data_IF_006634710892
#
_entry.id   IF_006634710892
#
_cell.length_a   1.000
_cell.length_b   1.000
_cell.length_c   1.000
_cell.angle_alpha   90.00
_cell.angle_beta   90.00
_cell.angle_gamma   90.00
#
_symmetry.space_group_name_H-M   'P 1'
#
loop_
_entity.id
_entity.type
_entity.pdbx_description
1 polymer ?
#
# COMPACT_ATOMS: atom_id res chain seq x y z
N UNK A 1 17.94 -3.30 -6.50
CA UNK A 1 16.97 -1.93 -6.85
C UNK A 1 15.97 -1.60 -6.01
N UNK A 2 15.06 -1.09 -6.00
CA UNK A 2 14.31 -1.23 -4.53
C UNK A 2 12.74 -0.63 -5.10
N UNK A 3 12.24 -1.88 -5.13
CA UNK A 3 10.82 -2.11 -5.75
C UNK A 3 9.78 -0.92 -5.10
N UNK A 4 8.46 -0.28 -5.79
CA UNK A 4 8.09 0.88 -5.58
C UNK A 4 6.98 0.38 -4.56
N UNK A 5 6.68 0.87 -3.25
CA UNK A 5 6.19 0.89 -2.83
C UNK A 5 4.42 1.42 -2.24
N UNK A 6 3.42 0.82 -2.60
CA UNK A 6 2.20 1.18 -2.67
C UNK A 6 1.60 1.39 -0.88
N UNK A 7 1.24 2.08 -0.86
CA UNK A 7 -0.09 2.46 0.32
C UNK A 7 -1.11 2.42 -0.01
N UNK A 8 -1.76 1.12 0.87
CA UNK A 8 -3.65 0.94 0.91
C UNK A 8 -4.11 1.09 1.91
N UNK A 9 -4.92 2.34 2.54
CA UNK A 9 -5.10 2.96 2.86
C UNK A 9 -6.65 2.04 3.85
N UNK A 10 -7.23 1.93 5.26
CA UNK A 10 -8.04 1.44 5.64
C UNK A 10 -9.41 2.51 5.46
N UNK A 11 -10.48 2.35 6.66
CA UNK A 11 -11.58 2.47 6.14
C UNK A 11 -11.87 4.19 6.28
N UNK A 12 -12.31 5.02 5.49
CA UNK A 12 -12.67 6.45 6.49
C UNK A 12 -12.44 7.45 6.01
N UNK A 13 -11.30 7.33 4.71
CA UNK A 13 -10.58 8.08 4.16
C UNK A 13 -10.59 8.45 2.72
N UNK A 14 -10.35 9.94 2.13
CA UNK A 14 -10.53 9.97 0.60
C UNK A 14 -9.14 10.34 0.02
N UNK A 15 -9.26 10.48 -0.80
CA UNK A 15 -7.93 10.32 -1.45
C UNK A 15 -6.83 11.86 -1.26
N UNK A 16 -7.68 13.00 -0.90
CA UNK A 16 -7.55 14.19 -0.51
C UNK A 16 -6.70 14.12 1.12
N UNK A 17 -7.29 13.10 1.79
CA UNK A 17 -7.08 12.61 3.29
C UNK A 17 -6.12 11.66 3.59
N UNK A 18 -5.73 11.50 2.22
CA UNK A 18 -4.70 10.11 2.54
C UNK A 18 -3.52 10.50 2.99
N UNK A 19 -3.02 11.54 2.24
CA UNK A 19 -1.87 12.03 3.23
C UNK A 19 -1.83 12.34 4.22
N UNK A 20 -2.74 12.97 4.78
CA UNK A 20 -2.61 13.22 6.50
C UNK A 20 -2.97 11.90 7.18
N UNK A 21 -3.98 11.02 6.42
CA UNK A 21 -3.69 9.19 7.22
C UNK A 21 -2.39 9.03 7.80
N UNK A 22 -1.43 9.04 6.29
CA UNK A 22 -0.20 8.41 6.75
C UNK A 22 0.43 9.06 7.38
N UNK A 23 0.38 10.24 7.89
CA UNK A 23 1.47 10.70 8.72
C UNK A 23 2.87 11.45 7.62
N UNK A 24 3.95 10.88 8.40
CA UNK A 24 5.42 10.68 7.81
C UNK A 24 5.46 10.08 6.95
N UNK A 25 4.68 8.68 6.87
CA UNK A 25 5.77 7.72 6.09
C UNK A 25 5.79 8.12 4.92
N UNK A 26 4.73 8.61 4.20
CA UNK A 26 5.42 8.61 2.72
C UNK A 26 6.90 9.68 2.29
N UNK A 27 7.03 10.22 3.29
CA UNK A 27 8.06 11.22 3.20
C UNK A 27 9.16 10.63 3.72
N UNK A 28 9.37 9.71 5.10
CA UNK A 28 10.71 9.07 5.24
C UNK A 28 10.89 8.25 4.55
N UNK A 29 9.80 7.16 3.80
CA UNK A 29 10.31 5.87 2.36
C UNK A 29 10.88 6.95 1.29
N UNK A 30 10.48 7.86 1.33
CA UNK A 30 10.33 8.62 -0.31
C UNK A 30 12.12 9.27 0.03
N UNK A 31 12.86 9.78 1.46
CA UNK A 31 13.96 10.31 1.81
C UNK A 31 14.57 9.14 2.04
N UNK A 32 14.23 7.79 2.03
CA UNK A 32 15.29 6.46 2.19
C UNK A 32 15.08 5.98 0.66
N UNK A 33 14.80 6.77 -0.36
CA UNK A 33 15.28 6.24 -1.82
C UNK A 33 13.98 5.00 -1.98
N UNK A 34 12.82 5.18 -1.37
CA UNK A 34 11.75 4.79 -2.11
C UNK A 34 10.91 5.24 -3.30
N UNK A 35 10.33 4.90 -4.38
CA UNK A 35 8.74 5.27 -5.03
C UNK A 35 8.15 5.05 -4.32
N UNK A 36 7.23 6.75 -3.47
CA UNK A 36 5.43 5.71 -2.34
C UNK A 36 4.33 6.82 -3.66
N UNK A 37 3.48 5.72 -3.79
CA UNK A 37 2.17 5.62 -4.42
C UNK A 37 0.86 5.23 -3.44
N UNK A 38 0.18 5.92 -3.27
CA UNK A 38 -1.22 5.92 -3.00
C UNK A 38 -1.97 4.98 -3.54
N UNK A 39 -3.25 4.03 -3.06
CA UNK A 39 -3.96 3.56 -3.61
C UNK A 39 -5.34 4.22 -3.62
N UNK A 40 -6.29 3.99 -4.82
CA UNK A 40 -7.05 4.60 -5.40
C UNK A 40 -8.62 4.08 -4.86
N UNK A 41 -8.07 3.07 -3.63
CA UNK A 41 -9.85 1.75 -3.72
C UNK A 41 -10.53 3.28 -2.67
N UNK A 42 -11.98 3.12 -3.02
CA UNK A 42 -12.52 3.41 -1.95
C UNK A 42 -13.01 3.25 -0.17
N UNK A 43 -13.16 3.96 0.27
CA UNK A 43 -12.78 4.08 1.72
C UNK A 43 -14.19 2.91 2.09
N UNK A 44 -15.44 3.46 1.19
CA UNK A 44 -16.65 2.44 2.01
C UNK A 44 -16.96 1.66 0.73
N UNK A 45 -16.66 1.16 -0.16
CA UNK A 45 -16.19 -0.27 -0.94
C UNK A 45 -16.10 -1.77 -0.49
N UNK A 46 -16.92 -2.64 -1.14
CA UNK A 46 -17.13 -4.07 -0.61
C UNK A 46 -15.21 -4.06 -0.57
N UNK A 47 -14.59 -5.12 -0.42
CA UNK A 47 -13.51 -6.00 -0.17
C UNK A 47 -13.29 -6.16 -1.48
N UNK A 48 -14.26 -6.30 -2.14
CA UNK A 48 -13.80 -7.57 -3.85
C UNK A 48 -13.96 -6.12 -4.51
N UNK A 49 -14.63 -5.19 -4.38
CA UNK A 49 -14.90 -3.63 -5.42
C UNK A 49 -13.23 -3.11 -5.29
N UNK A 50 -12.89 -3.23 -3.77
CA UNK A 50 -11.87 -2.14 -3.30
C UNK A 50 -10.26 -3.18 -3.75
N UNK A 51 -10.04 -5.06 -3.65
CA UNK A 51 -9.04 -4.67 -3.98
C UNK A 51 -9.13 -4.94 -5.40
N UNK A 52 -9.94 -4.98 -6.47
CA UNK A 52 -9.64 -4.63 -7.80
C UNK A 52 -9.43 -3.23 -8.02
N UNK A 53 -9.52 -2.09 -7.14
CA UNK A 53 -8.98 -0.61 -7.64
C UNK A 53 -7.39 -0.67 -7.12
N UNK A 54 -7.00 -1.73 -5.56
CA UNK A 54 -5.59 -1.76 -5.36
C UNK A 54 -4.60 -2.80 -6.88
N UNK A 55 -5.74 -3.85 -7.14
CA UNK A 55 -5.12 -4.36 -8.40
C UNK A 55 -4.46 -3.32 -9.39
N UNK A 56 -5.36 -2.31 -10.15
CA UNK A 56 -5.87 -1.32 -10.98
C UNK A 56 -4.08 -0.42 -10.44
N UNK A 57 -4.01 -0.19 -9.36
CA UNK A 57 -2.81 0.60 -8.81
C UNK A 57 -2.12 -0.18 -8.47
N UNK A 58 -1.45 -1.43 -8.13
CA UNK A 58 -0.76 -2.12 -8.59
C UNK A 58 0.17 -2.09 -9.85
N UNK A 59 -0.94 -2.49 -11.21
CA UNK A 59 -1.08 -2.42 -12.51
C UNK A 59 -0.24 -1.32 -12.91
N UNK A 60 -0.56 0.04 -12.31
CA UNK A 60 -0.62 1.41 -13.28
C UNK A 60 1.54 1.99 -12.21
N UNK A 61 0.94 1.17 -10.95
CA UNK A 61 2.56 1.58 -10.08
C UNK A 61 3.96 0.95 -11.17
N UNK A 62 3.51 -0.18 -11.73
CA UNK A 62 4.64 -0.72 -12.26
C UNK A 62 4.88 -0.74 -13.62
N UNK A 63 3.67 0.20 -14.52
CA UNK A 63 4.30 0.09 -15.54
C UNK A 63 4.79 2.03 -15.47
N UNK A 64 4.24 2.55 -14.40
CA UNK A 64 4.99 3.76 -14.32
C UNK A 64 6.57 3.69 -13.98
N UNK A 65 6.67 2.97 -13.11
CA UNK A 65 8.32 2.69 -12.51
C UNK A 65 9.00 1.41 -13.30
N UNK A 66 8.54 1.05 -14.39
CA UNK A 66 8.62 0.31 -15.27
C UNK A 66 9.92 -1.36 -14.22
N UNK A 67 8.97 -1.54 -13.74
CA UNK A 67 9.15 -2.76 -12.07
C UNK A 67 8.67 -3.81 -12.34
N UNK A 68 8.93 -5.02 -11.57
CA UNK A 68 7.93 -6.32 -11.95
C UNK A 68 7.17 -6.41 -10.73
N UNK A 69 7.61 -6.04 -9.64
CA UNK A 69 6.89 -5.66 -8.47
C UNK A 69 6.93 -4.59 -7.32
N UNK A 70 5.91 -4.66 -6.29
CA UNK A 70 5.61 -3.81 -5.39
C UNK A 70 5.95 -4.23 -4.17
N UNK A 71 6.23 -3.47 -3.37
CA UNK A 71 6.30 -3.93 -1.85
C UNK A 71 4.55 -2.72 -1.47
N UNK A 72 3.93 -3.56 -0.48
CA UNK A 72 2.66 -3.36 -0.37
C UNK A 72 2.51 -2.72 1.50
N UNK A 73 2.42 -1.67 1.86
CA UNK A 73 2.01 -1.41 3.40
C UNK A 73 0.62 -0.77 3.44
N UNK A 74 -0.41 -1.39 3.84
CA UNK A 74 -1.37 -1.40 4.15
C UNK A 74 -1.86 -1.57 5.76
N UNK A 75 -3.21 -1.00 5.93
CA UNK A 75 -3.86 0.01 7.06
C UNK A 75 -4.68 -0.68 7.71
N UNK A 76 -5.25 -1.27 8.62
CA UNK A 76 -6.61 -1.81 8.33
C UNK A 76 -6.99 -3.06 7.81
N UNK A 77 -8.62 -2.48 7.28
CA UNK A 77 -9.31 -3.36 6.31
C UNK A 77 -8.65 -3.10 5.03
N UNK A 78 -7.57 -2.45 4.56
CA UNK A 78 -6.42 -2.45 3.41
C UNK A 78 -5.78 -3.77 3.25
N UNK A 79 -5.15 -4.08 4.13
CA UNK A 79 -4.60 -5.12 4.58
C UNK A 79 -5.08 -6.12 3.69
N UNK A 80 -6.82 -6.22 4.14
CA UNK A 80 -7.96 -7.62 4.09
C UNK A 80 -7.47 -7.04 2.42
N UNK A 81 -7.94 -6.43 1.85
CA UNK A 81 -8.17 -5.70 0.32
C UNK A 81 -7.02 -6.19 -0.60
N UNK A 82 -5.21 -6.01 -0.06
CA UNK A 82 -4.59 -6.31 -0.73
C UNK A 82 -4.01 -7.76 -0.99
N UNK A 83 -4.31 -8.49 0.85
CA UNK A 83 -4.31 -9.79 0.38
C UNK A 83 -5.24 -10.60 -0.44
N UNK A 84 -6.62 -9.92 -0.70
CA UNK A 84 -7.40 -10.53 -1.79
C UNK A 84 -7.09 -9.91 -3.10
N UNK A 85 -6.70 -9.32 -3.07
CA UNK A 85 -5.64 -8.42 -4.36
C UNK A 85 -4.53 -10.08 -5.15
N UNK A 86 -3.92 -10.08 -3.87
CA UNK A 86 -3.00 -11.12 -4.09
C UNK A 86 -2.99 -12.60 -4.33
N UNK A 87 -4.33 -13.20 -3.57
CA UNK A 87 -4.78 -14.37 -3.51
C UNK A 87 -5.83 -14.81 -4.68
N UNK A 88 -6.93 -13.50 -4.76
CA UNK A 88 -8.09 -14.52 -5.14
C UNK A 88 -8.01 -13.35 -6.74
N UNK A 89 -7.46 -12.36 -6.68
CA UNK A 89 -7.10 -11.89 -8.41
C UNK A 89 -6.12 -12.47 -9.14
N UNK A 90 -5.01 -12.95 -8.03
CA UNK A 90 -4.24 -13.57 -9.30
C UNK A 90 -2.89 -12.78 -8.67
N UNK A 91 -2.45 -11.54 -8.13
CA UNK A 91 -1.69 -10.47 -7.69
C UNK A 91 -0.38 -11.04 -7.18
N UNK A 92 -0.20 -12.19 -6.68
CA UNK A 92 0.83 -12.49 -5.97
C UNK A 92 1.83 -12.52 -6.82
N UNK A 93 2.22 -12.87 -7.78
CA UNK A 93 3.66 -12.51 -8.64
C UNK A 93 4.16 -10.97 -8.52
N UNK A 94 3.14 -9.70 -8.50
CA UNK A 94 3.23 -8.71 -8.78
C UNK A 94 3.55 -7.78 -7.47
N UNK A 95 3.48 -8.88 -6.22
CA UNK A 95 3.52 -8.54 -5.03
C UNK A 95 4.90 -8.67 -4.14
N UNK A 96 6.01 -8.10 -3.89
CA UNK A 96 6.97 -8.49 -3.70
C UNK A 96 7.01 -8.71 -1.97
N UNK A 97 6.28 -8.20 -1.34
CA UNK A 97 5.73 -8.14 -0.18
C UNK A 97 4.39 -7.65 0.45
N UNK A 98 3.83 -7.86 1.42
CA UNK A 98 2.44 -7.04 2.01
C UNK A 98 3.02 -6.96 3.83
N UNK A 99 2.89 -5.32 3.98
CA UNK A 99 3.37 -5.13 5.30
C UNK A 99 2.30 -4.91 6.23
N UNK A 100 1.32 -4.87 6.78
CA UNK A 100 -0.26 -4.23 7.71
C UNK A 100 0.84 -3.53 9.38
N UNK A 101 -0.22 -2.42 9.02
CA UNK A 101 -0.44 -1.99 10.14
C UNK A 101 -1.83 -2.30 11.31
N UNK A 102 -1.96 -2.83 12.11
CA UNK A 102 -2.94 -3.07 12.79
C UNK A 102 -3.86 -1.83 13.65
N UNK A 103 -2.69 -0.67 14.10
CA UNK A 103 -3.26 0.55 14.42
C UNK A 103 -2.22 1.15 14.78
N UNK A 104 -2.73 2.63 14.48
CA UNK A 104 -1.90 3.86 14.38
C UNK A 104 -0.98 4.05 15.00
N UNK A 105 -1.20 3.77 16.43
CA UNK A 105 -0.24 4.55 17.19
C UNK A 105 0.98 3.02 17.46
N UNK A 106 1.06 1.87 16.44
CA UNK A 106 2.03 0.97 16.36
C UNK A 106 2.54 1.26 15.00
N UNK A 107 1.96 1.81 14.17
CA UNK A 107 2.57 2.04 12.58
C UNK A 107 4.48 2.66 12.87
N UNK A 108 4.01 3.56 13.56
CA UNK A 108 5.57 3.81 13.33
C UNK A 108 6.87 2.78 13.38
N UNK A 109 6.17 2.41 14.94
CA UNK A 109 7.75 1.17 14.66
C UNK A 109 7.83 0.75 13.72
N UNK A 110 6.73 -0.34 13.55
CA UNK A 110 6.82 -0.92 12.06
C UNK A 110 7.53 -0.41 10.91
N UNK A 111 7.13 0.76 10.76
CA UNK A 111 7.92 1.60 9.27
C UNK A 111 9.41 1.68 9.86
N UNK A 112 9.66 1.97 10.91
CA UNK A 112 11.07 1.83 11.52
C UNK A 112 12.08 0.83 11.10
N UNK A 113 11.28 -0.16 11.49
CA UNK A 113 11.67 -1.27 11.19
C UNK A 113 11.78 -1.81 9.98
N UNK A 114 11.02 -1.15 9.54
CA UNK A 114 10.94 -1.77 8.06
C UNK A 114 11.95 -0.76 7.05
N UNK A 115 12.27 0.00 7.81
CA UNK A 115 13.38 1.11 7.09
C UNK A 115 15.06 0.79 7.49
N UNK A 116 15.14 -0.38 8.16
CA UNK A 116 16.07 -0.48 8.51
C UNK A 116 16.89 -1.89 8.03
N UNK A 117 15.62 -2.48 7.52
CA UNK A 117 16.36 -3.24 6.58
C UNK A 117 16.50 -3.15 4.94
#
# INVERSE_FOLDING_TARGET
MKYPILLVHGMGFRDDRTIGYWGRIPRKLKENGFSVYLSGQDSNGSIESNSRKVAESIDRVLKTELADKVNIIAHSKGGLEARYAASSLGYSDKIASITTLSTPHNGSKTVDKLMKI
#
